data_IF_607733812202
#
_entry.id   IF_607733812202
#
_cell.length_a   1.000
_cell.length_b   1.000
_cell.length_c   1.000
_cell.angle_alpha   90.00
_cell.angle_beta   90.00
_cell.angle_gamma   90.00
#
_symmetry.space_group_name_H-M   'P 1'
#
loop_
_entity.id
_entity.type
_entity.pdbx_description
1 polymer ?
#
# COMPACT_ATOMS: atom_id res chain seq x y z
N UNK A 1 -25.13 -24.90 -6.30
CA UNK A 1 -23.90 -25.15 -6.25
C UNK A 1 -23.32 -25.17 -5.11
N UNK A 2 -22.69 -26.14 -4.63
CA UNK A 2 -22.14 -26.52 -3.29
C UNK A 2 -20.96 -25.84 -3.30
N UNK A 3 -20.92 -24.48 -2.57
CA UNK A 3 -18.86 -24.01 -2.18
C UNK A 3 -18.21 -25.11 -1.70
N UNK A 4 -17.23 -25.40 -2.30
CA UNK A 4 -15.53 -26.36 -2.18
C UNK A 4 -15.56 -25.92 -0.77
N UNK A 5 -14.64 -26.71 -0.11
CA UNK A 5 -14.32 -26.07 1.90
C UNK A 5 -12.86 -25.51 0.79
N UNK A 6 -13.06 -25.32 0.45
CA UNK A 6 -11.10 -24.55 -0.22
C UNK A 6 -11.95 -22.93 -0.50
N UNK A 7 -12.99 -23.16 -1.32
CA UNK A 7 -13.52 -21.68 -1.72
C UNK A 7 -14.39 -21.02 -0.64
N UNK A 8 -14.94 -21.88 1.01
CA UNK A 8 -15.43 -21.51 1.94
C UNK A 8 -14.30 -21.06 3.55
N UNK A 9 -13.12 -21.50 2.71
CA UNK A 9 -11.97 -21.32 3.66
C UNK A 9 -11.91 -19.66 3.20
N UNK A 10 -11.47 -19.93 1.84
CA UNK A 10 -10.95 -18.55 1.44
C UNK A 10 -11.87 -17.15 1.24
N UNK A 11 -13.22 -17.41 1.30
CA UNK A 11 -13.58 -16.51 1.64
C UNK A 11 -13.82 -16.23 3.13
N UNK A 12 -13.90 -16.84 4.34
CA UNK A 12 -13.55 -16.59 5.10
C UNK A 12 -12.18 -15.85 5.67
N UNK A 13 -11.28 -16.26 5.00
CA UNK A 13 -9.90 -15.39 5.44
C UNK A 13 -9.96 -13.99 4.60
N UNK A 14 -10.45 -14.06 3.42
CA UNK A 14 -11.19 -12.51 3.21
C UNK A 14 -11.87 -11.67 4.19
N UNK A 15 -13.08 -12.61 4.63
CA UNK A 15 -13.72 -11.56 5.76
C UNK A 15 -12.93 -11.05 6.75
N UNK A 16 -12.21 -12.22 7.35
CA UNK A 16 -10.94 -11.56 8.40
C UNK A 16 -10.34 -10.17 8.04
N UNK A 17 -9.86 -10.82 7.03
CA UNK A 17 -8.51 -9.69 6.05
C UNK A 17 -9.37 -7.92 6.45
N UNK A 18 -11.04 -8.09 5.66
CA UNK A 18 -11.64 -6.70 5.52
C UNK A 18 -12.41 -6.36 6.32
N UNK A 19 -12.74 -6.89 7.70
CA UNK A 19 -12.98 -6.76 9.04
C UNK A 19 -11.92 -6.13 9.81
N UNK A 20 -10.74 -6.69 10.07
CA UNK A 20 -9.22 -6.13 10.57
C UNK A 20 -8.97 -4.78 10.19
N UNK A 21 -8.89 -4.83 8.88
CA UNK A 21 -8.87 -3.43 7.80
C UNK A 21 -9.95 -2.58 8.31
N UNK A 22 -11.25 -2.39 8.75
CA UNK A 22 -11.76 -1.80 9.08
C UNK A 22 -11.59 -1.27 10.63
N UNK A 23 -11.57 -2.40 11.13
CA UNK A 23 -10.91 -2.40 12.34
C UNK A 23 -9.61 -1.15 12.89
N UNK A 24 -8.71 -1.70 12.21
CA UNK A 24 -7.41 -0.79 12.10
C UNK A 24 -7.31 0.65 11.68
N UNK A 25 -8.65 0.84 10.88
CA UNK A 25 -8.95 2.25 10.43
C UNK A 25 -9.39 2.81 11.28
N UNK A 26 -10.65 2.16 12.17
CA UNK A 26 -11.69 3.41 12.80
C UNK A 26 -10.63 3.08 14.35
N UNK A 27 -9.86 2.21 14.83
CA UNK A 27 -9.77 2.04 16.30
C UNK A 27 -7.74 2.03 16.69
N UNK A 28 -7.43 1.82 15.08
CA UNK A 28 -5.50 1.67 14.89
C UNK A 28 -5.76 0.57 15.18
N UNK A 29 -4.23 0.40 15.12
CA UNK A 29 -3.50 -1.32 15.01
C UNK A 29 -3.19 -1.82 16.28
N UNK A 30 -2.76 -0.54 17.17
CA UNK A 30 -2.71 -0.85 18.68
C UNK A 30 -3.86 -1.91 19.55
N UNK A 31 -5.10 -1.09 19.30
CA UNK A 31 -6.15 -1.27 20.18
C UNK A 31 -7.01 -2.18 19.47
N UNK A 32 -6.35 -2.34 18.33
CA UNK A 32 -7.37 -4.42 17.32
C UNK A 32 -6.79 -5.38 17.87
N UNK A 33 -7.77 -6.01 18.08
CA UNK A 33 -6.79 -7.34 18.96
C UNK A 33 -7.99 -8.80 17.88
N UNK A 34 -7.37 -9.73 17.94
CA UNK A 34 -7.38 -10.62 17.50
C UNK A 34 -8.99 -11.50 18.10
N UNK A 35 -8.92 -11.11 19.17
CA UNK A 35 -10.57 -11.41 19.65
C UNK A 35 -11.24 -10.38 19.49
N UNK A 36 -11.10 -8.99 19.36
CA UNK A 36 -12.28 -8.00 18.72
C UNK A 36 -12.37 -7.71 17.17
N UNK A 37 -11.26 -9.00 16.45
CA UNK A 37 -11.89 -8.75 14.72
C UNK A 37 -12.79 -10.14 14.80
N UNK A 38 -13.09 -11.18 16.00
CA UNK A 38 -13.64 -12.46 15.94
C UNK A 38 -14.72 -12.00 16.85
N UNK A 39 -15.19 -11.16 17.40
CA UNK A 39 -16.21 -10.68 17.71
C UNK A 39 -16.89 -9.83 17.14
N UNK A 40 -16.04 -9.02 16.06
CA UNK A 40 -17.22 -7.83 15.12
C UNK A 40 -17.78 -9.19 14.00
N UNK A 41 -17.09 -9.94 14.00
CA UNK A 41 -17.58 -11.26 12.73
C UNK A 41 -18.50 -12.38 13.20
N UNK A 42 -18.77 -12.33 14.47
CA UNK A 42 -19.35 -12.81 15.26
C UNK A 42 -19.18 -14.99 15.49
N UNK A 43 -17.83 -14.33 14.82
CA UNK A 43 -17.18 -15.98 14.81
C UNK A 43 -16.31 -15.89 16.51
N UNK A 44 -16.00 -17.69 16.28
CA UNK A 44 -14.76 -17.70 17.78
C UNK A 44 -13.06 -17.33 18.00
N UNK A 45 -12.78 -16.78 18.84
CA UNK A 45 -10.95 -16.58 18.29
C UNK A 45 -10.66 -17.42 17.49
N UNK A 46 -10.89 -18.62 17.73
CA UNK A 46 -10.16 -20.14 17.70
C UNK A 46 -9.97 -19.99 16.27
N UNK A 47 -11.33 -19.88 15.29
CA UNK A 47 -11.64 -19.25 13.76
C UNK A 47 -10.55 -18.37 13.21
N UNK A 48 -10.65 -17.28 13.70
CA UNK A 48 -9.78 -16.48 13.31
C UNK A 48 -7.78 -16.75 13.39
N UNK A 49 -8.32 -17.41 14.57
CA UNK A 49 -6.71 -18.17 14.97
C UNK A 49 -5.87 -18.96 14.02
N UNK A 50 -6.96 -20.11 13.06
CA UNK A 50 -6.52 -20.76 11.77
C UNK A 50 -6.12 -19.95 11.09
N UNK A 51 -6.46 -18.82 10.49
CA UNK A 51 -6.15 -18.08 9.62
C UNK A 51 -4.98 -17.33 9.60
N UNK A 52 -4.64 -16.86 11.14
CA UNK A 52 -3.95 -15.78 11.29
C UNK A 52 -3.75 -16.19 12.79
N UNK A 53 -2.18 -16.53 12.96
CA UNK A 53 -1.93 -16.36 14.02
C UNK A 53 -1.48 -15.31 14.85
N UNK A 54 -1.36 -14.02 14.52
CA UNK A 54 -1.01 -12.66 15.01
C UNK A 54 -1.68 -11.74 13.91
N UNK A 55 -1.32 -10.35 14.82
CA UNK A 55 -2.31 -8.96 13.77
C UNK A 55 -1.02 -8.77 12.76
N UNK A 56 0.46 -9.03 12.95
CA UNK A 56 0.71 -8.85 12.20
C UNK A 56 1.41 -9.39 10.87
N UNK A 57 0.63 -10.83 11.29
CA UNK A 57 0.31 -11.54 9.72
C UNK A 57 -0.77 -10.74 9.10
N UNK A 58 -1.78 -10.65 10.13
CA UNK A 58 -3.06 -9.87 8.79
C UNK A 58 -2.52 -8.42 8.11
N UNK A 59 -1.58 -8.28 8.58
CA UNK A 59 -1.08 -6.37 8.26
C UNK A 59 -0.34 -6.95 6.72
N UNK A 60 0.91 -7.82 6.93
CA UNK A 60 0.81 -8.39 5.67
C UNK A 60 0.64 -8.55 4.77
N UNK A 61 -0.43 -9.49 4.49
CA UNK A 61 -1.58 -9.70 4.15
C UNK A 61 -2.62 -9.08 3.65
N UNK A 62 -2.47 -7.88 4.48
CA UNK A 62 -3.48 -6.34 3.57
C UNK A 62 -2.29 -5.63 2.72
N UNK A 63 -0.96 -5.73 3.06
CA UNK A 63 -0.18 -5.27 2.30
C UNK A 63 0.54 -6.30 1.07
N UNK A 64 0.18 -6.94 1.10
CA UNK A 64 0.78 -7.78 -0.09
C UNK A 64 0.37 -7.26 -1.44
N UNK A 65 -0.77 -7.02 -1.75
CA UNK A 65 -1.21 -6.81 -2.80
C UNK A 65 -0.96 -5.67 -3.32
N UNK A 66 -0.36 -4.53 -2.49
CA UNK A 66 0.25 -3.18 -3.12
C UNK A 66 2.11 -3.31 -3.03
N UNK A 67 2.32 -4.29 -2.43
CA UNK A 67 3.72 -4.59 -2.51
C UNK A 67 3.77 -5.48 -3.84
N UNK A 68 2.85 -6.17 -4.45
CA UNK A 68 3.01 -6.96 -5.32
C UNK A 68 2.55 -5.71 -6.70
N UNK A 69 1.79 -5.16 -6.72
CA UNK A 69 1.35 -4.15 -7.87
C UNK A 69 2.32 -3.85 -8.04
N UNK A 70 3.14 -2.62 -6.61
CA UNK A 70 4.50 -2.01 -6.90
C UNK A 70 5.84 -2.68 -7.18
N UNK A 71 5.71 -4.35 -7.03
CA UNK A 71 7.00 -4.72 -7.75
C UNK A 71 6.88 -4.94 -9.44
N UNK A 72 5.33 -5.45 -9.81
CA UNK A 72 5.51 -5.60 -11.03
C UNK A 72 5.17 -4.13 -12.24
N UNK A 73 4.70 -3.01 -11.69
CA UNK A 73 5.37 -1.27 -11.86
C UNK A 73 6.55 -1.44 -12.40
N UNK A 74 7.57 -1.81 -11.06
CA UNK A 74 8.82 -1.28 -11.12
C UNK A 74 9.22 -2.38 -12.38
N UNK A 75 9.09 -3.78 -12.44
CA UNK A 75 9.38 -4.74 -13.49
C UNK A 75 9.30 -3.84 -15.00
N UNK A 76 8.22 -3.46 -14.98
CA UNK A 76 7.49 -2.59 -16.64
C UNK A 76 8.37 -1.96 -16.90
N UNK A 77 8.37 -1.06 -15.62
CA UNK A 77 9.29 0.80 -15.68
C UNK A 77 11.01 0.16 -16.47
N UNK A 78 11.21 -0.94 -15.49
CA UNK A 78 12.53 -1.32 -15.81
C UNK A 78 13.05 -1.83 -17.64
N UNK A 79 11.38 -2.63 -18.09
CA UNK A 79 12.04 -2.56 -19.45
C UNK A 79 11.46 -1.67 -20.71
N UNK A 80 10.74 -0.31 -20.14
CA UNK A 80 10.55 1.19 -21.02
C UNK A 80 12.12 2.10 -21.38
N UNK A 81 12.24 1.94 -22.54
CA UNK A 81 13.28 2.61 -22.99
C UNK A 81 13.30 4.66 -22.95
N UNK A 82 13.81 4.90 -22.38
CA UNK A 82 14.22 6.42 -22.45
C UNK A 82 13.78 6.84 -21.07
N UNK A 83 13.94 7.56 -20.21
CA UNK A 83 14.09 8.25 -18.58
C UNK A 83 12.73 8.65 -18.87
N UNK A 84 12.37 9.56 -19.78
CA UNK A 84 11.09 11.04 -19.70
C UNK A 84 10.14 9.34 -19.67
N UNK A 85 9.75 8.84 -20.75
CA UNK A 85 8.45 7.58 -20.66
C UNK A 85 8.39 6.40 -19.59
N UNK A 86 9.86 6.13 -18.67
CA UNK A 86 9.50 5.51 -17.54
C UNK A 86 9.48 5.63 -16.58
N UNK A 87 9.68 7.38 -16.31
CA UNK A 87 9.28 8.28 -15.17
C UNK A 87 7.48 8.40 -15.31
N UNK A 88 6.95 8.67 -16.49
CA UNK A 88 5.56 8.98 -16.41
C UNK A 88 4.79 7.61 -16.19
N UNK A 89 5.61 6.69 -16.69
CA UNK A 89 4.78 5.17 -16.42
C UNK A 89 4.95 4.56 -14.75
N UNK A 90 6.31 4.92 -14.49
CA UNK A 90 5.61 4.74 -12.50
C UNK A 90 5.13 6.12 -12.00
N UNK A 91 4.66 7.46 -12.44
CA UNK A 91 3.91 8.45 -11.62
C UNK A 91 2.55 7.45 -11.79
N UNK A 92 2.15 7.16 -13.30
CA UNK A 92 1.16 7.28 -13.40
C UNK A 92 0.64 5.29 -13.18
N UNK A 93 1.10 4.67 -12.33
CA UNK A 93 0.89 3.69 -12.02
C UNK A 93 0.97 3.59 -10.50
N UNK A 94 2.04 4.14 -10.09
CA UNK A 94 2.19 4.84 -7.98
C UNK A 94 0.64 5.39 -7.84
N UNK A 95 0.22 6.69 -8.58
CA UNK A 95 -0.32 7.45 -8.29
C UNK A 95 -2.11 6.45 -8.59
N UNK A 96 -2.01 5.72 -9.60
CA UNK A 96 -3.03 4.55 -9.54
C UNK A 96 -3.36 4.17 -8.50
N UNK A 97 -2.21 3.16 -7.92
CA UNK A 97 -2.32 2.66 -6.83
C UNK A 97 -2.61 3.42 -5.43
N UNK A 98 -2.76 4.93 -5.34
CA UNK A 98 -2.28 5.41 -4.23
C UNK A 98 -3.90 5.87 -4.04
N UNK A 99 -4.40 6.17 -5.46
CA UNK A 99 -6.13 6.29 -5.69
C UNK A 99 -6.78 5.16 -4.71
N UNK A 100 -6.19 3.93 -5.52
CA UNK A 100 -7.11 3.25 -5.05
C UNK A 100 -7.22 2.65 -3.46
N UNK A 101 -5.58 2.58 -2.92
CA UNK A 101 -5.49 2.26 -1.48
C UNK A 101 -6.00 3.48 -0.65
N UNK A 102 -6.32 4.26 -1.03
CA UNK A 102 -6.72 5.68 -0.58
C UNK A 102 -8.03 5.09 0.17
N UNK A 103 -9.16 4.72 -0.87
CA UNK A 103 -10.23 4.27 -0.29
C UNK A 103 -10.61 3.03 0.31
N UNK A 104 -9.34 1.88 0.76
CA UNK A 104 -9.04 0.40 0.97
C UNK A 104 -7.99 0.83 1.89
N UNK A 105 -6.97 1.49 2.19
CA UNK A 105 -5.55 1.26 3.61
C UNK A 105 -5.49 2.43 3.81
N UNK A 106 -6.34 3.17 3.96
CA UNK A 106 -5.46 4.67 3.41
C UNK A 106 -4.86 5.40 4.78
N UNK A 107 -5.46 4.50 5.97
CA UNK A 107 -4.54 4.95 7.03
C UNK A 107 -2.88 4.19 7.49
N UNK A 108 -3.08 3.14 6.97
CA UNK A 108 -1.86 2.26 6.70
C UNK A 108 -0.59 2.67 5.51
N UNK A 109 -0.32 3.56 5.74
CA UNK A 109 1.20 4.44 4.85
C UNK A 109 2.40 4.08 5.47
N UNK A 110 3.38 4.17 4.77
CA UNK A 110 4.86 3.90 5.04
C UNK A 110 4.87 4.91 6.16
N UNK A 111 4.56 6.04 6.21
CA UNK A 111 4.64 6.79 7.36
C UNK A 111 4.23 6.09 8.73
N UNK A 112 3.30 5.06 8.67
CA UNK A 112 2.35 4.32 9.68
C UNK A 112 3.79 4.52 10.77
N UNK A 113 3.73 4.50 12.01
CA UNK A 113 4.94 3.62 13.37
C UNK A 113 4.80 2.65 13.11
N UNK A 114 3.54 1.70 12.87
CA UNK A 114 3.20 0.27 12.65
C UNK A 114 4.21 -0.18 11.45
N UNK A 115 4.47 -0.34 10.59
CA UNK A 115 4.90 -0.46 9.67
C UNK A 115 6.61 0.17 9.63
N UNK A 116 7.15 0.88 9.97
CA UNK A 116 8.43 1.13 10.42
C UNK A 116 8.92 0.64 11.88
N UNK A 117 8.15 0.23 12.69
CA UNK A 117 8.50 -0.54 13.86
C UNK A 117 8.69 -2.65 13.46
N UNK A 118 7.93 -2.83 12.40
CA UNK A 118 8.02 -4.05 11.90
C UNK A 118 9.22 -4.45 10.71
N UNK A 119 10.25 -4.74 11.29
CA UNK A 119 11.67 -4.73 10.28
C UNK A 119 11.36 -5.77 8.92
N UNK A 120 10.96 -6.18 9.10
CA UNK A 120 10.25 -7.23 7.05
C UNK A 120 9.89 -6.78 6.51
N UNK A 121 8.47 -5.68 6.90
CA UNK A 121 8.06 -4.89 6.42
C UNK A 121 8.90 -4.11 5.73
N UNK A 122 9.36 -3.31 6.56
CA UNK A 122 10.21 -1.83 6.25
C UNK A 122 10.96 -2.25 5.58
N UNK A 123 11.67 -3.33 5.54
CA UNK A 123 12.86 -3.53 4.83
C UNK A 123 12.80 -3.71 3.05
N UNK A 124 11.48 -4.20 3.20
CA UNK A 124 11.01 -5.10 1.95
C UNK A 124 10.38 -3.38 1.16
N UNK A 125 9.52 -2.76 1.74
CA UNK A 125 9.34 -1.44 0.87
C UNK A 125 10.44 -0.57 0.96
N UNK A 126 11.64 -0.56 1.96
CA UNK A 126 12.64 0.10 1.84
C UNK A 126 13.24 -0.33 0.07
N UNK A 127 13.25 -1.73 0.12
CA UNK A 127 14.11 -1.94 -1.33
C UNK A 127 13.40 -1.75 -2.23
N UNK A 128 12.43 -2.01 -2.27
CA UNK A 128 10.84 -1.34 -3.59
C UNK A 128 11.46 0.25 -3.81
N UNK A 129 11.12 1.29 -2.76
CA UNK A 129 11.81 2.55 -3.12
C UNK A 129 13.48 2.80 -3.29
N UNK A 130 14.46 2.16 -2.93
CA UNK A 130 15.22 2.41 -3.40
C UNK A 130 15.74 1.58 -4.79
N UNK A 131 14.96 0.86 -5.17
CA UNK A 131 14.55 0.32 -6.84
C UNK A 131 13.62 1.55 -7.41
N UNK A 132 12.99 2.19 -7.02
CA UNK A 132 11.98 2.76 -8.20
C UNK A 132 12.81 4.08 -8.07
N UNK A 133 14.04 4.98 -6.53
CA UNK A 133 14.80 5.90 -7.03
C UNK A 133 15.82 5.54 -8.07
N UNK A 134 16.63 4.79 -8.21
CA UNK A 134 17.39 4.15 -9.07
C UNK A 134 16.48 4.40 -10.47
N UNK A 135 15.72 3.99 -10.91
CA UNK A 135 14.54 3.73 -11.99
C UNK A 135 14.60 5.40 -12.07
N UNK A 136 14.17 5.71 -11.53
CA UNK A 136 13.87 7.70 -11.70
C UNK A 136 15.35 8.41 -12.20
N UNK A 137 16.23 8.27 -11.36
CA UNK A 137 17.37 8.92 -11.06
C UNK A 137 18.20 8.74 -11.52
N UNK A 138 18.92 7.22 -11.34
CA UNK A 138 20.11 6.48 -11.67
C UNK A 138 20.62 6.12 -10.28
N UNK A 139 21.87 5.57 -10.34
CA UNK A 139 22.64 5.47 -9.16
C UNK A 139 23.70 5.92 -8.43
N UNK A 140 23.39 7.42 -8.91
CA UNK A 140 23.99 8.45 -7.91
C UNK A 140 23.27 9.50 -7.60
N UNK A 141 21.87 9.42 -7.19
CA UNK A 141 20.90 10.55 -7.16
C UNK A 141 21.47 11.91 -6.03
N UNK A 142 21.46 13.17 -6.61
CA UNK A 142 21.56 14.01 -5.48
C UNK A 142 20.79 13.99 -4.22
N UNK A 143 21.24 15.23 -3.16
CA UNK A 143 20.37 14.69 -2.03
C UNK A 143 18.58 15.33 -2.53
N UNK A 144 19.47 16.32 -3.54
CA UNK A 144 17.63 16.94 -3.67
C UNK A 144 16.50 16.30 -4.02
N UNK A 145 16.98 15.49 -4.99
CA UNK A 145 16.47 14.01 -5.59
C UNK A 145 16.13 13.29 -4.56
N UNK A 146 17.08 12.78 -3.52
CA UNK A 146 16.49 11.93 -2.74
C UNK A 146 15.22 12.68 -2.12
N UNK A 147 15.59 14.17 -1.76
CA UNK A 147 14.20 14.36 -0.68
C UNK A 147 13.11 14.41 -1.57
N UNK A 148 12.89 14.76 -3.09
CA UNK A 148 12.03 14.98 -3.76
C UNK A 148 11.38 13.68 -4.05
N UNK A 149 12.31 12.48 -3.87
CA UNK A 149 11.77 11.47 -4.00
C UNK A 149 10.79 10.50 -2.86
N UNK A 150 11.62 10.97 -2.11
CA UNK A 150 11.14 10.87 -0.36
C UNK A 150 9.62 11.43 -0.22
N UNK A 151 9.41 12.65 -0.44
CA UNK A 151 8.66 13.11 -0.51
C UNK A 151 7.14 12.92 -1.15
N UNK A 152 7.47 12.17 -2.17
CA UNK A 152 7.01 11.96 -3.32
C UNK A 152 6.12 10.26 -3.22
N UNK A 153 6.99 9.41 -2.27
CA UNK A 153 6.86 7.78 -2.09
C UNK A 153 5.80 8.16 -1.24
N UNK A 154 5.21 9.07 -0.29
CA UNK A 154 3.81 8.89 0.91
C UNK A 154 3.42 10.12 0.07
N UNK A 155 2.22 9.94 -0.59
CA UNK A 155 1.02 10.64 -0.67
C UNK A 155 -0.07 10.34 0.10
N UNK A 156 -0.06 9.67 0.58
CA UNK A 156 -1.15 9.49 1.59
C UNK A 156 -1.57 11.33 2.41
N UNK A 157 -0.62 12.05 3.05
CA UNK A 157 -1.50 13.19 3.51
C UNK A 157 -2.22 14.06 2.38
N UNK A 158 -1.50 14.15 1.17
CA UNK A 158 -2.14 14.92 0.24
C UNK A 158 -3.40 14.12 -0.17
N UNK A 159 -3.65 12.66 -0.34
CA UNK A 159 -4.61 12.24 -0.58
C UNK A 159 -6.33 12.85 0.77
N UNK A 160 -5.33 12.59 1.77
CA UNK A 160 -6.24 13.37 2.40
C UNK A 160 -6.72 14.30 2.99
N UNK A 161 -6.42 15.28 2.17
CA UNK A 161 -7.05 16.54 1.52
C UNK A 161 -7.69 16.73 0.92
N UNK A 162 -7.50 15.83 -0.34
CA UNK A 162 -8.14 15.98 -1.21
C UNK A 162 -9.33 15.09 -1.30
N UNK A 163 -10.07 14.66 -0.49
CA UNK A 163 -11.01 13.66 -0.38
C UNK A 163 -12.61 13.93 -0.99
N UNK A 164 -12.58 15.13 -0.90
CA UNK A 164 -13.68 16.47 -1.82
C UNK A 164 -13.82 16.19 -3.13
N UNK A 165 -12.51 15.15 -4.37
CA UNK A 165 -12.19 15.51 -5.32
C UNK A 165 -12.73 14.31 -5.57
N UNK A 166 -12.99 13.71 -7.24
CA UNK A 166 -13.56 12.83 -7.84
C UNK A 166 -11.92 11.90 -8.10
N UNK A 167 -12.18 10.55 -8.09
CA UNK A 167 -11.04 10.21 -8.41
C UNK A 167 -10.20 10.26 -9.42
N UNK A 168 -10.72 10.18 -10.71
CA UNK A 168 -10.16 11.24 -11.33
C UNK A 168 -9.34 12.33 -11.83
N UNK A 169 -9.97 13.12 -10.96
CA UNK A 169 -9.43 14.86 -10.55
C UNK A 169 -7.85 14.74 -9.70
N UNK A 170 -8.64 14.08 -8.25
CA UNK A 170 -7.54 13.30 -7.39
C UNK A 170 -6.23 12.79 -8.19
N UNK A 171 -6.26 11.98 -9.13
CA UNK A 171 -5.57 11.48 -10.39
C UNK A 171 -4.24 12.45 -10.67
N UNK A 172 -5.52 13.25 -11.23
CA UNK A 172 -4.80 13.99 -12.35
C UNK A 172 -4.16 15.13 -11.84
N UNK A 173 -4.40 15.84 -10.43
CA UNK A 173 -4.08 16.76 -9.78
C UNK A 173 -2.29 15.93 -8.80
N UNK A 174 -2.28 14.42 -8.55
CA UNK A 174 -1.16 13.91 -7.81
C UNK A 174 -0.51 13.77 -8.98
N UNK A 175 -0.61 13.18 -10.24
CA UNK A 175 0.20 13.01 -11.24
C UNK A 175 0.98 14.43 -12.07
N UNK A 176 0.27 15.28 -12.32
CA UNK A 176 1.06 16.82 -12.42
C UNK A 176 1.89 17.37 -10.98
N UNK A 177 1.45 16.86 -9.73
CA UNK A 177 2.16 16.83 -9.24
C UNK A 177 3.55 16.54 -8.92
N UNK A 178 3.54 15.25 -9.10
CA UNK A 178 4.75 13.81 -8.81
C UNK A 178 5.89 14.50 -10.13
N UNK A 179 5.20 14.68 -11.46
CA UNK A 179 5.95 15.16 -12.63
C UNK A 179 6.71 16.54 -12.68
N UNK A 180 6.06 17.22 -12.21
CA UNK A 180 6.24 18.99 -11.89
C UNK A 180 8.23 18.56 -11.16
N UNK A 181 7.62 17.91 -9.80
CA UNK A 181 8.79 17.53 -8.70
C UNK A 181 9.97 17.11 -9.02
N UNK A 182 9.68 16.06 -9.98
CA UNK A 182 10.49 14.95 -10.68
C UNK A 182 11.44 15.48 -11.93
N UNK A 183 10.84 16.93 -12.26
CA UNK A 183 11.08 17.76 -13.39
C UNK A 183 11.06 16.97 -14.67
N UNK A 184 10.09 15.97 -15.02
CA UNK A 184 10.28 15.38 -16.00
C UNK A 184 8.74 16.16 -16.84
#
# INVERSE_FOLDING_TARGET
>A
MATTRAEQAEKTRKAVLETARRLFIEHGFDATSLQLIADTMGVTKANVYYYFRTKIEILEALLEGSVIALTELLDRAEAVAGKRARVELLVDGFVDQVVVAHRTIAPMNRADPIISRHEGISRRLDELSERGMRLVFGDEPTPDQQAAYTMLSDLGPATRRLTHLADDEMRAVLKRLCLRVLRV
#
